data_IF_319633329316
#
_entry.id   IF_319633329316
#
_cell.length_a   1.000
_cell.length_b   1.000
_cell.length_c   1.000
_cell.angle_alpha   90.00
_cell.angle_beta   90.00
_cell.angle_gamma   90.00
#
_symmetry.space_group_name_H-M   'P 1'
#
loop_
_entity.id
_entity.type
_entity.pdbx_description
1 polymer ?
#
# COMPACT_ATOMS: atom_id res chain seq x y z
N UNK A 1 50.42 4.17 10.82
CA UNK A 1 49.65 5.38 11.22
C UNK A 1 49.59 6.21 9.78
N UNK A 2 48.92 6.98 9.21
CA UNK A 2 47.94 7.34 9.87
C UNK A 2 46.52 6.81 8.31
N UNK A 3 45.93 5.57 8.50
CA UNK A 3 44.65 5.29 7.60
C UNK A 3 44.00 6.76 8.17
N UNK A 4 43.13 7.26 7.64
CA UNK A 4 41.45 7.96 7.79
C UNK A 4 41.36 8.74 7.04
N UNK A 5 39.71 8.41 6.05
CA UNK A 5 38.78 8.81 5.86
C UNK A 5 38.72 9.66 4.22
N UNK A 6 37.98 9.20 3.33
CA UNK A 6 37.09 9.59 2.40
C UNK A 6 35.54 8.59 1.91
N UNK A 7 34.83 8.76 3.16
CA UNK A 7 33.79 7.87 2.87
C UNK A 7 33.12 9.01 1.74
N UNK A 8 32.97 8.21 0.77
CA UNK A 8 32.08 9.12 -0.73
C UNK A 8 30.45 8.64 -0.55
N UNK A 9 29.60 9.11 -0.35
CA UNK A 9 28.40 9.12 -0.11
C UNK A 9 28.28 9.61 -1.83
N UNK A 10 28.56 9.29 -2.69
CA UNK A 10 28.25 9.49 -4.30
C UNK A 10 26.31 10.08 -3.78
N UNK A 11 26.50 11.27 -4.27
CA UNK A 11 24.66 11.43 -4.27
C UNK A 11 24.77 11.79 -5.61
N UNK A 12 23.68 11.09 -6.56
CA UNK A 12 23.26 11.57 -7.98
C UNK A 12 22.41 12.79 -7.97
N UNK A 13 22.46 13.54 -7.86
CA UNK A 13 21.25 14.95 -8.07
C UNK A 13 20.92 15.34 -9.23
N UNK A 14 19.97 14.70 -9.94
CA UNK A 14 19.56 15.19 -10.51
C UNK A 14 18.85 16.58 -11.19
N UNK A 15 19.65 17.19 -11.55
CA UNK A 15 20.16 18.44 -11.87
C UNK A 15 20.05 19.41 -11.25
N UNK A 16 20.70 20.02 -11.30
CA UNK A 16 20.87 21.52 -11.18
C UNK A 16 20.21 22.35 -11.43
N UNK A 17 19.01 23.00 -10.52
CA UNK A 17 18.56 23.74 -10.59
C UNK A 17 17.24 23.94 -9.09
N UNK A 18 18.81 24.13 -8.16
CA UNK A 18 17.08 24.17 -6.41
C UNK A 18 16.16 24.76 -7.00
N UNK A 19 14.54 24.63 -7.05
CA UNK A 19 13.53 25.31 -6.91
C UNK A 19 12.73 24.26 -5.74
N UNK A 20 12.49 25.20 -4.47
CA UNK A 20 11.69 24.42 -3.54
C UNK A 20 10.74 23.22 -3.73
N UNK A 21 10.69 22.28 -3.04
CA UNK A 21 9.82 21.22 -2.23
C UNK A 21 9.59 19.64 -3.22
N UNK A 22 10.51 19.66 -4.43
CA UNK A 22 9.85 18.82 -5.25
C UNK A 22 11.21 17.73 -5.46
N UNK A 23 12.70 18.01 -4.80
CA UNK A 23 13.86 17.56 -5.12
C UNK A 23 14.34 16.44 -3.53
N UNK A 24 13.65 16.47 -2.87
CA UNK A 24 13.40 15.97 -1.33
C UNK A 24 12.30 14.52 -1.08
N UNK A 25 11.42 14.15 -1.80
CA UNK A 25 10.87 13.41 -1.35
C UNK A 25 10.65 11.98 -2.04
N UNK A 26 11.53 11.83 -2.94
CA UNK A 26 11.69 10.18 -3.43
C UNK A 26 13.41 10.23 -2.90
N UNK A 27 13.49 9.19 -2.08
CA UNK A 27 15.15 8.51 -2.04
C UNK A 27 15.02 7.31 -2.07
N UNK A 28 15.90 6.78 -2.49
CA UNK A 28 16.28 5.12 -2.44
C UNK A 28 17.41 4.87 -1.95
N UNK A 29 17.61 4.76 -0.92
CA UNK A 29 19.29 4.15 -0.03
C UNK A 29 19.91 2.72 -0.58
N UNK A 30 20.77 2.77 -1.18
CA UNK A 30 21.20 1.15 -2.12
C UNK A 30 22.39 0.76 -1.54
N UNK A 31 22.40 -0.33 -1.18
CA UNK A 31 23.64 -1.22 -0.21
C UNK A 31 22.94 -1.96 0.77
N UNK A 32 24.04 -3.66 0.99
CA UNK A 32 23.87 -4.37 1.59
C UNK A 32 22.60 -4.02 3.64
N UNK A 33 22.21 -4.93 3.66
CA UNK A 33 21.42 -4.33 5.54
C UNK A 33 21.74 -4.25 6.21
N UNK A 34 22.89 -5.18 6.24
CA UNK A 34 24.25 -5.52 7.33
C UNK A 34 24.81 -3.80 7.55
N UNK A 35 24.68 -2.99 6.36
CA UNK A 35 25.94 -1.95 6.26
C UNK A 35 25.68 -0.57 7.36
N UNK A 36 26.06 -0.82 8.97
CA UNK A 36 26.15 0.50 9.10
C UNK A 36 25.73 2.06 9.02
N UNK A 37 26.53 2.76 7.98
CA UNK A 37 26.31 3.53 6.94
C UNK A 37 24.65 3.88 6.37
N UNK A 38 24.83 3.24 5.65
CA UNK A 38 23.00 2.94 5.24
C UNK A 38 21.98 3.03 6.64
N UNK A 39 22.42 2.56 7.78
CA UNK A 39 21.51 2.34 8.40
C UNK A 39 21.43 3.76 9.47
N UNK A 40 22.08 4.51 9.53
CA UNK A 40 23.18 5.18 9.79
C UNK A 40 22.41 6.61 9.22
N UNK A 41 22.70 6.91 7.88
CA UNK A 41 21.87 7.82 6.81
C UNK A 41 20.13 7.88 7.03
N UNK A 42 19.27 6.58 6.96
CA UNK A 42 18.04 6.24 7.26
C UNK A 42 17.53 7.01 8.80
N UNK A 43 18.59 6.79 9.53
CA UNK A 43 17.97 7.02 10.99
C UNK A 43 18.05 8.79 10.89
N UNK A 44 19.05 8.93 10.23
CA UNK A 44 19.14 10.71 10.07
C UNK A 44 17.93 11.27 9.55
N UNK A 45 17.78 10.58 8.53
CA UNK A 45 16.36 11.21 7.55
C UNK A 45 15.32 10.99 8.69
N UNK A 46 14.85 9.83 9.24
CA UNK A 46 13.88 9.80 10.05
C UNK A 46 14.24 10.96 11.51
N UNK A 47 15.24 11.13 11.81
CA UNK A 47 15.20 11.97 13.03
C UNK A 47 14.99 13.40 12.34
N UNK A 48 15.13 14.06 11.19
CA UNK A 48 14.59 15.49 10.98
C UNK A 48 13.45 14.86 10.69
N UNK A 49 12.72 14.41 10.02
CA UNK A 49 10.78 13.95 10.01
C UNK A 49 10.49 14.25 10.86
N UNK A 50 10.89 13.40 12.33
CA UNK A 50 10.42 13.10 13.71
C UNK A 50 10.32 14.97 14.37
N UNK A 51 11.48 15.59 13.95
CA UNK A 51 11.85 16.72 14.62
C UNK A 51 10.75 17.68 13.97
N UNK A 52 10.19 17.62 12.67
CA UNK A 52 9.03 18.08 12.39
C UNK A 52 7.82 18.20 12.66
N UNK A 53 7.17 16.97 12.76
CA UNK A 53 6.06 16.11 13.30
C UNK A 53 5.59 16.49 14.75
N UNK A 54 6.97 16.63 15.61
CA UNK A 54 7.05 16.88 16.97
C UNK A 54 7.12 18.82 16.89
N UNK A 55 7.44 19.81 15.75
CA UNK A 55 7.03 21.24 15.65
C UNK A 55 5.81 20.89 15.43
N UNK A 56 4.54 20.15 14.15
CA UNK A 56 3.31 20.49 14.31
C UNK A 56 2.74 19.97 15.59
N UNK A 57 2.79 19.01 16.44
CA UNK A 57 1.94 18.88 17.21
C UNK A 57 2.00 19.49 18.15
N UNK A 58 3.57 20.41 18.56
CA UNK A 58 3.80 21.27 19.70
C UNK A 58 3.08 22.73 19.08
N UNK A 59 2.68 22.97 17.75
CA UNK A 59 2.33 24.18 17.30
C UNK A 59 3.57 25.58 17.02
N UNK A 60 4.53 24.88 17.31
CA UNK A 60 5.80 25.36 17.27
C UNK A 60 5.86 25.50 15.53
N UNK A 61 5.15 26.03 14.60
CA UNK A 61 5.62 26.02 13.37
C UNK A 61 5.87 27.29 12.89
N UNK A 62 7.57 27.28 12.23
CA UNK A 62 7.17 28.89 11.39
C UNK A 62 6.82 28.60 10.46
N UNK A 63 6.56 30.31 10.63
CA UNK A 63 5.39 30.26 8.82
C UNK A 63 5.73 30.28 7.75
N UNK A 64 7.08 29.41 7.49
CA UNK A 64 7.73 29.05 5.99
C UNK A 64 7.85 28.23 6.01
N UNK A 65 7.50 27.27 7.24
CA UNK A 65 8.37 25.36 6.83
C UNK A 65 6.76 24.31 6.58
N UNK A 66 7.46 23.69 5.99
CA UNK A 66 6.53 22.20 5.36
C UNK A 66 6.13 21.14 7.02
N UNK A 67 4.88 21.75 7.52
CA UNK A 67 4.31 20.27 7.97
C UNK A 67 3.72 19.28 7.87
N UNK A 68 5.07 18.20 8.49
CA UNK A 68 4.88 17.07 8.72
C UNK A 68 3.64 16.05 9.48
N UNK A 69 2.69 15.57 8.95
CA UNK A 69 1.51 15.29 10.17
C UNK A 69 1.31 13.61 10.30
N UNK A 70 1.76 13.03 9.39
CA UNK A 70 1.65 11.41 9.12
C UNK A 70 3.50 10.91 8.65
N UNK A 71 3.78 10.51 9.79
CA UNK A 71 4.94 9.98 10.20
C UNK A 71 4.98 7.85 9.55
N UNK A 72 4.76 7.26 8.64
CA UNK A 72 4.63 5.79 8.97
C UNK A 72 6.03 5.41 8.47
N UNK A 73 6.27 3.81 9.12
CA UNK A 73 7.88 3.40 9.06
C UNK A 73 7.45 1.75 8.59
N UNK A 74 7.95 0.93 7.92
CA UNK A 74 7.53 -0.29 7.72
C UNK A 74 9.77 -0.37 8.47
N UNK A 75 9.65 -1.32 9.03
CA UNK A 75 10.37 -1.91 9.45
C UNK A 75 10.52 -3.51 9.39
N UNK A 76 11.50 -4.52 9.40
CA UNK A 76 12.01 -5.63 9.40
C UNK A 76 12.47 -6.05 10.40
N UNK A 77 13.66 -5.81 10.42
CA UNK A 77 14.67 -5.75 11.14
C UNK A 77 14.60 -5.34 12.94
N UNK A 78 14.68 -6.81 13.35
CA UNK A 78 14.34 -6.33 15.76
C UNK A 78 15.44 -5.38 15.93
N UNK A 79 16.88 -5.30 15.55
CA UNK A 79 17.61 -4.73 15.73
C UNK A 79 17.30 -2.91 15.40
N UNK A 80 17.23 -2.81 14.52
CA UNK A 80 17.16 -1.37 13.94
C UNK A 80 15.47 -0.85 14.05
N UNK A 81 14.37 -2.19 14.37
CA UNK A 81 12.99 -1.27 15.32
C UNK A 81 13.28 -0.91 16.41
N UNK A 82 14.39 -1.23 17.41
CA UNK A 82 14.71 -1.25 18.65
C UNK A 82 15.32 0.74 18.85
N UNK A 83 15.90 0.01 17.71
CA UNK A 83 16.56 1.90 17.64
C UNK A 83 16.08 3.18 17.16
N UNK A 84 14.82 2.99 16.59
CA UNK A 84 14.01 3.61 15.40
C UNK A 84 13.10 3.75 16.96
N UNK A 85 11.92 3.22 17.62
CA UNK A 85 11.59 2.99 18.59
C UNK A 85 12.17 3.99 20.02
N UNK A 86 13.63 3.81 20.45
CA UNK A 86 14.42 4.56 20.94
C UNK A 86 14.28 6.33 20.52
N UNK A 87 14.67 6.60 19.00
CA UNK A 87 14.42 7.73 18.93
C UNK A 87 13.18 8.54 18.80
N UNK A 88 12.06 7.30 18.40
CA UNK A 88 10.49 8.42 18.60
C UNK A 88 10.19 8.44 20.14
N UNK A 89 10.41 7.51 20.91
CA UNK A 89 10.47 8.08 22.37
C UNK A 89 11.23 9.25 22.82
N UNK A 90 12.48 9.09 22.52
CA UNK A 90 12.68 10.49 23.08
C UNK A 90 12.39 12.05 22.04
N UNK A 91 11.90 11.53 21.33
CA UNK A 91 11.32 12.33 20.26
C UNK A 91 10.40 13.57 20.94
N UNK A 92 9.73 13.65 22.47
CA UNK A 92 9.07 13.90 22.63
C UNK A 92 7.22 14.31 22.07
N UNK A 93 7.03 13.16 21.02
CA UNK A 93 5.67 13.32 20.24
C UNK A 93 4.75 12.87 21.78
N UNK A 94 3.59 13.08 21.70
CA UNK A 94 2.31 12.76 22.72
C UNK A 94 2.75 11.10 22.47
N UNK A 95 2.53 10.59 23.79
CA UNK A 95 2.31 8.48 23.36
C UNK A 95 0.63 8.33 22.41
N UNK A 96 -0.37 9.05 23.06
CA UNK A 96 -1.45 9.22 22.52
C UNK A 96 -1.16 8.84 20.56
N UNK A 97 -0.51 9.53 20.14
CA UNK A 97 0.00 9.78 18.25
C UNK A 97 1.03 8.69 17.93
N UNK A 98 1.10 7.86 18.61
CA UNK A 98 2.31 6.43 18.39
C UNK A 98 1.38 5.68 18.45
N UNK A 99 1.28 4.89 17.12
CA UNK A 99 1.02 3.46 17.05
C UNK A 99 1.87 3.13 16.48
N UNK A 100 1.78 1.29 16.82
CA UNK A 100 2.79 0.65 16.78
C UNK A 100 1.88 -0.91 16.60
N UNK A 101 2.29 -1.01 15.06
CA UNK A 101 1.43 -2.23 14.79
C UNK A 101 2.72 -3.48 14.70
N UNK A 102 3.03 -4.84 15.42
CA UNK A 102 3.85 -5.68 15.57
C UNK A 102 2.79 -6.55 15.00
N UNK A 103 3.88 -7.96 14.28
CA UNK A 103 3.45 -9.24 14.26
C UNK A 103 2.71 -9.84 15.39
N UNK A 104 3.29 -9.53 16.10
CA UNK A 104 3.17 -10.17 17.60
C UNK A 104 1.77 -10.08 17.97
N UNK A 105 1.32 -8.84 18.05
CA UNK A 105 0.07 -8.06 18.14
C UNK A 105 -0.53 -7.01 17.22
N UNK A 106 -1.04 -8.30 15.93
CA UNK A 106 -1.81 -7.15 15.12
C UNK A 106 -3.65 -7.08 15.13
N UNK A 107 -3.88 -7.60 15.95
CA UNK A 107 -5.39 -7.08 16.15
C UNK A 107 -5.46 -5.55 16.59
N UNK A 108 -4.53 -4.75 17.06
CA UNK A 108 -4.52 -3.68 18.09
C UNK A 108 -4.78 -2.30 16.52
N UNK A 109 -4.48 -3.19 15.40
CA UNK A 109 -4.48 -2.26 14.00
C UNK A 109 -4.93 -3.12 12.75
N UNK A 110 -6.44 -3.11 12.95
CA UNK A 110 -7.18 -3.71 11.58
C UNK A 110 -7.48 -2.66 10.61
N UNK A 111 -7.23 -3.61 9.72
CA UNK A 111 -7.30 -2.83 7.89
C UNK A 111 -8.39 -4.01 7.52
N UNK A 112 -9.55 -3.18 7.14
CA UNK A 112 -10.42 -3.37 5.92
C UNK A 112 -10.24 -3.00 4.61
N UNK A 113 -9.48 -4.19 3.91
CA UNK A 113 -9.05 -4.10 2.30
C UNK A 113 -10.24 -4.00 1.57
N UNK A 114 -11.50 -3.55 1.87
CA UNK A 114 -12.63 -3.50 1.58
C UNK A 114 -13.10 -2.18 1.25
N UNK A 115 -12.81 -1.42 2.40
CA UNK A 115 -12.83 0.05 2.22
C UNK A 115 -12.76 0.95 1.19
N UNK A 116 -12.99 2.06 1.03
CA UNK A 116 -13.10 2.50 -0.37
C UNK A 116 -13.41 2.80 -1.39
N UNK A 117 -12.96 3.23 -2.58
CA UNK A 117 -13.62 2.95 -4.08
C UNK A 117 -13.71 1.62 -4.44
N UNK A 118 -14.53 1.51 -5.54
CA UNK A 118 -14.32 -0.04 -5.97
C UNK A 118 -13.24 -0.15 -7.07
N UNK A 119 -12.59 0.48 -7.44
CA UNK A 119 -11.25 0.24 -8.18
C UNK A 119 -10.02 -0.33 -7.22
N UNK A 120 -9.61 0.58 -6.15
CA UNK A 120 -8.84 1.07 -5.46
C UNK A 120 -8.88 -0.66 -4.62
N UNK A 121 -10.18 -0.91 -4.12
CA UNK A 121 -10.12 -2.35 -3.66
C UNK A 121 -9.99 -3.45 -4.41
N UNK A 122 -10.79 -3.36 -5.74
CA UNK A 122 -10.24 -4.56 -6.84
C UNK A 122 -9.10 -4.45 -6.43
N UNK A 123 -7.93 -3.16 -6.78
CA UNK A 123 -6.80 -3.29 -6.84
C UNK A 123 -5.44 -3.93 -6.12
N UNK A 124 -6.33 -3.39 -4.58
CA UNK A 124 -5.59 -3.92 -3.33
C UNK A 124 -5.67 -5.37 -3.12
N UNK A 125 -6.64 -6.22 -3.32
CA UNK A 125 -6.96 -7.53 -3.21
C UNK A 125 -6.69 -8.49 -4.32
N UNK A 126 -6.51 -7.94 -5.42
CA UNK A 126 -5.87 -8.41 -6.98
C UNK A 126 -4.59 -8.65 -6.57
N UNK A 127 -3.91 -7.67 -6.17
CA UNK A 127 -2.23 -7.54 -6.06
C UNK A 127 -2.16 -8.62 -4.52
N UNK A 128 -3.01 -8.83 -3.79
CA UNK A 128 -2.71 -9.89 -2.51
C UNK A 128 -2.89 -10.84 -3.13
N UNK A 129 -3.77 -10.97 -3.57
CA UNK A 129 -4.45 -12.47 -3.99
C UNK A 129 -3.49 -13.25 -4.99
N UNK A 130 -2.77 -12.46 -5.95
CA UNK A 130 -2.45 -12.98 -7.06
C UNK A 130 -0.81 -13.04 -6.67
N UNK A 131 -0.51 -12.64 -5.36
CA UNK A 131 0.89 -12.76 -4.63
C UNK A 131 1.01 -14.26 -3.88
N UNK A 132 -0.08 -14.34 -3.10
CA UNK A 132 -0.42 -15.55 -2.97
C UNK A 132 -0.61 -17.04 -3.46
N UNK A 133 -1.37 -16.76 -4.60
CA UNK A 133 -1.33 -17.99 -5.58
C UNK A 133 -0.30 -17.48 -6.60
N UNK A 134 0.56 -17.43 -6.08
CA UNK A 134 1.37 -17.51 -7.36
C UNK A 134 1.22 -17.25 -8.87
N UNK A 135 0.35 -16.37 -9.15
CA UNK A 135 -0.16 -16.12 -10.13
C UNK A 135 0.90 -15.45 -11.62
N UNK A 136 1.61 -16.19 -12.16
CA UNK A 136 1.93 -15.58 -13.25
C UNK A 136 1.43 -14.72 -14.19
N UNK A 137 1.79 -14.01 -14.72
CA UNK A 137 1.38 -12.92 -16.17
C UNK A 137 1.05 -13.58 -17.52
N UNK A 138 -0.19 -14.56 -17.28
CA UNK A 138 -0.35 -15.30 -18.48
C UNK A 138 -2.21 -14.91 -18.28
N UNK A 139 -2.72 -15.40 -19.70
CA UNK A 139 -4.28 -15.60 -19.64
C UNK A 139 -5.07 -15.84 -18.70
N UNK A 140 -4.29 -16.31 -17.51
CA UNK A 140 -5.20 -16.61 -16.25
C UNK A 140 -4.92 -15.47 -15.12
N UNK A 141 -4.42 -14.18 -15.45
CA UNK A 141 -4.48 -13.47 -14.80
C UNK A 141 -5.82 -12.36 -15.45
N UNK A 142 -5.80 -12.28 -16.52
CA UNK A 142 -7.18 -11.81 -17.06
C UNK A 142 -8.38 -12.17 -16.59
N UNK A 143 -8.25 -13.79 -16.56
CA UNK A 143 -9.64 -13.90 -15.84
C UNK A 143 -10.11 -14.28 -14.57
N UNK A 144 -9.06 -14.71 -13.72
CA UNK A 144 -8.72 -14.42 -12.30
C UNK A 144 -9.21 -12.58 -12.29
N UNK A 145 -8.48 -11.45 -12.72
CA UNK A 145 -8.99 -10.17 -12.63
C UNK A 145 -10.23 -9.88 -12.78
N UNK A 146 -11.24 -10.44 -14.05
CA UNK A 146 -12.01 -10.49 -14.18
C UNK A 146 -13.74 -10.74 -13.35
N UNK A 147 -12.93 -12.03 -12.86
CA UNK A 147 -14.23 -12.78 -12.08
C UNK A 147 -14.11 -11.65 -10.49
N UNK A 148 -12.80 -11.60 -10.10
CA UNK A 148 -12.54 -10.97 -8.22
C UNK A 148 -13.28 -9.84 -8.89
N UNK A 149 -13.31 -8.95 -9.92
CA UNK A 149 -13.69 -7.94 -9.87
C UNK A 149 -15.34 -7.60 -9.96
N UNK A 150 -16.10 -8.79 -10.64
CA UNK A 150 -17.36 -8.53 -10.60
C UNK A 150 -17.99 -9.06 -9.55
N UNK A 151 -16.99 -10.21 -8.65
CA UNK A 151 -17.40 -10.05 -7.33
C UNK A 151 -17.21 -9.11 -6.47
N UNK A 152 -15.99 -8.16 -6.09
CA UNK A 152 -15.97 -7.03 -5.64
C UNK A 152 -17.36 -6.23 -5.34
N UNK A 153 -17.72 -5.87 -6.62
CA UNK A 153 -18.65 -5.08 -7.43
C UNK A 153 -20.41 -5.41 -7.03
N UNK A 154 -20.39 -6.82 -7.29
CA UNK A 154 -21.83 -7.04 -6.37
C UNK A 154 -21.61 -6.78 -4.86
N UNK A 155 -20.13 -7.06 -4.14
CA UNK A 155 -20.80 -7.27 -2.92
C UNK A 155 -20.77 -5.39 -2.42
N UNK A 156 -20.06 -4.89 -3.49
CA UNK A 156 -20.21 -3.39 -2.93
C UNK A 156 -21.66 -2.65 -3.04
N UNK A 157 -21.86 -2.89 -5.03
CA UNK A 157 -23.18 -2.41 -4.96
C UNK A 157 -24.65 -2.58 -4.86
N UNK A 158 -24.44 -3.94 -4.29
CA UNK A 158 -25.60 -4.81 -3.61
C UNK A 158 -26.46 -3.41 -2.80
N UNK A 159 -25.77 -3.12 -2.02
CA UNK A 159 -25.71 -2.32 -0.85
C UNK A 159 -24.40 -1.32 -0.32
N UNK A 160 -24.51 -0.59 -0.62
CA UNK A 160 -23.68 0.69 -0.34
C UNK A 160 -23.05 1.53 0.79
N UNK A 161 -24.49 0.69 1.83
CA UNK A 161 -23.93 1.63 3.35
C UNK A 161 -23.29 0.17 3.90
N UNK A 162 -23.74 -0.85 3.21
CA UNK A 162 -23.03 -2.08 3.90
C UNK A 162 -21.20 -1.67 3.46
N UNK A 163 -20.44 -1.86 4.40
CA UNK A 163 -18.69 -1.89 4.41
C UNK A 163 -18.71 -3.44 4.62
N UNK A 164 -18.41 -4.27 3.38
CA UNK A 164 -18.00 -5.84 3.28
C UNK A 164 -16.99 -6.01 3.93
N UNK A 165 -16.55 -7.21 4.55
CA UNK A 165 -15.24 -7.79 5.32
C UNK A 165 -15.14 -9.11 3.97
N UNK A 166 -13.52 -9.43 4.22
CA UNK A 166 -13.31 -10.60 3.02
C UNK A 166 -13.64 -11.58 3.61
N UNK A 167 -14.69 -11.64 4.55
CA UNK A 167 -15.80 -13.13 5.14
C UNK A 167 -16.75 -12.67 4.41
N UNK A 168 -17.32 -11.37 3.73
CA UNK A 168 -17.99 -11.57 3.25
C UNK A 168 -17.79 -11.93 1.49
N UNK A 169 -16.63 -12.01 1.05
CA UNK A 169 -16.30 -11.74 -0.60
C UNK A 169 -15.90 -13.56 -0.23
N UNK A 170 -14.79 -14.10 0.73
CA UNK A 170 -15.46 -15.50 0.87
C UNK A 170 -16.72 -16.08 0.79
N UNK A 171 -17.26 -15.90 1.62
CA UNK A 171 -18.61 -16.02 1.51
C UNK A 171 -19.59 -16.49 -0.08
N UNK A 172 -19.60 -15.51 -0.97
CA UNK A 172 -19.78 -15.47 -1.99
C UNK A 172 -18.99 -16.28 -3.08
N UNK A 173 -17.69 -16.84 -2.80
CA UNK A 173 -16.98 -17.83 -2.88
C UNK A 173 -17.26 -19.34 -2.84
N UNK A 174 -18.01 -19.53 -1.53
CA UNK A 174 -18.27 -20.48 -1.25
C UNK A 174 -20.35 -20.81 -0.96
N UNK A 175 -20.51 -19.92 -1.28
CA UNK A 175 -22.28 -19.96 -1.20
C UNK A 175 -22.93 -19.84 -2.14
N UNK A 176 -23.50 -20.20 -3.01
CA UNK A 176 -24.13 -19.82 -4.31
C UNK A 176 -25.46 -19.34 -3.98
N UNK A 177 -25.75 -19.21 -2.75
CA UNK A 177 -27.07 -19.40 -2.06
C UNK A 177 -27.15 -17.96 -1.87
N UNK A 178 -25.87 -18.04 -0.88
CA UNK A 178 -25.53 -16.13 -0.98
C UNK A 178 -25.22 -15.48 -2.24
N UNK A 179 -24.53 -15.82 -2.54
CA UNK A 179 -24.15 -14.82 -3.94
C UNK A 179 -25.45 -14.36 -4.97
N UNK A 180 -26.34 -15.16 -4.77
CA UNK A 180 -27.75 -15.12 -5.46
C UNK A 180 -28.58 -14.15 -4.83
N UNK A 181 -28.86 -14.05 -3.79
CA UNK A 181 -29.12 -13.21 -2.98
C UNK A 181 -28.92 -11.73 -2.89
N UNK A 182 -27.33 -11.92 -3.02
CA UNK A 182 -26.34 -10.06 -3.39
C UNK A 182 -27.14 -9.64 -4.62
N UNK A 183 -27.06 -10.49 -5.36
CA UNK A 183 -27.46 -10.33 -7.04
C UNK A 183 -28.61 -9.92 -7.36
N UNK A 184 -29.79 -10.41 -6.32
CA UNK A 184 -31.10 -10.25 -6.46
C UNK A 184 -31.60 -9.25 -5.48
N UNK A 185 -30.74 -8.30 -4.64
CA UNK A 185 -30.82 -7.33 -4.26
C UNK A 185 -30.05 -6.03 -5.04
N UNK A 186 -29.08 -6.94 -5.59
CA UNK A 186 -28.47 -5.93 -7.15
C UNK A 186 -29.18 -5.48 -8.11
N UNK A 187 -30.29 -6.34 -8.41
CA UNK A 187 -31.41 -6.33 -9.49
C UNK A 187 -32.68 -5.16 -9.15
N UNK A 188 -32.87 -5.29 -7.29
CA UNK A 188 -33.53 -4.43 -6.83
C UNK A 188 -32.91 -2.97 -6.93
N UNK A 189 -31.82 -2.89 -6.75
CA UNK A 189 -31.06 -1.60 -6.70
C UNK A 189 -30.74 -0.97 -7.86
N UNK A 190 -30.78 -1.90 -9.23
CA UNK A 190 -30.65 -1.35 -10.64
C UNK A 190 -32.30 -0.84 -10.69
N UNK A 191 -33.24 -1.38 -10.54
CA UNK A 191 -34.85 -0.46 -10.58
C UNK A 191 -34.91 0.71 -10.30
N UNK A 192 -34.44 0.97 -8.52
CA UNK A 192 -34.37 2.12 -8.10
C UNK A 192 -33.44 3.26 -8.75
N UNK A 193 -32.38 2.62 -9.22
CA UNK A 193 -31.63 3.71 -9.78
C UNK A 193 -32.01 3.97 -11.00
N UNK A 194 -32.24 2.96 -11.59
CA UNK A 194 -33.41 3.27 -13.39
C UNK A 194 -33.99 4.45 -13.12
N UNK A 195 -34.83 4.72 -11.71
CA UNK A 195 -36.16 5.42 -11.75
C UNK A 195 -35.68 7.30 -11.57
N UNK A 196 -33.49 7.02 -11.23
CA UNK A 196 -33.57 8.30 -10.72
C UNK A 196 -32.85 8.96 -12.32
N UNK A 197 -32.09 8.42 -12.87
CA UNK A 197 -31.17 8.02 -13.69
C UNK A 197 -32.68 9.13 -15.03
N UNK A 198 -33.67 8.08 -15.47
CA UNK A 198 -34.65 8.41 -16.17
C UNK A 198 -35.40 9.87 -15.95
N UNK A 199 -35.76 10.05 -14.46
CA UNK A 199 -36.14 11.03 -13.88
C UNK A 199 -34.89 12.74 -14.56
N UNK A 200 -33.77 12.30 -14.59
CA UNK A 200 -32.54 13.08 -14.72
C UNK A 200 -32.43 13.68 -12.98
N UNK A 201 -32.68 12.73 -11.87
CA UNK A 201 -32.66 13.58 -10.42
C UNK A 201 -31.39 12.72 -10.07
N UNK A 202 -30.59 12.00 -10.93
CA UNK A 202 -29.60 10.81 -10.48
C UNK A 202 -28.39 12.11 -10.19
N UNK A 203 -27.38 11.75 -9.37
CA UNK A 203 -26.31 12.44 -8.95
C UNK A 203 -24.94 12.09 -9.83
N UNK A 204 -24.04 12.64 -10.19
CA UNK A 204 -22.95 12.28 -11.14
C UNK A 204 -22.48 10.70 -10.61
N UNK A 205 -22.55 10.24 -8.75
CA UNK A 205 -22.20 9.01 -8.48
C UNK A 205 -23.05 8.23 -8.71
N UNK A 206 -24.37 7.89 -8.46
CA UNK A 206 -25.33 7.32 -8.78
C UNK A 206 -25.84 7.03 -9.99
N UNK A 207 -25.27 7.98 -11.23
CA UNK A 207 -25.23 7.43 -12.51
C UNK A 207 -23.99 6.56 -13.04
N UNK A 208 -22.64 6.87 -12.44
CA UNK A 208 -21.61 5.82 -12.44
C UNK A 208 -22.08 4.45 -11.86
N UNK A 209 -22.61 4.18 -10.18
CA UNK A 209 -22.66 2.96 -9.47
C UNK A 209 -24.09 2.50 -10.95
N UNK A 210 -25.09 3.03 -11.77
CA UNK A 210 -26.05 2.03 -12.37
C UNK A 210 -25.20 2.10 -13.31
N UNK A 211 -24.60 2.18 -13.95
CA UNK A 211 -23.34 1.73 -15.42
C UNK A 211 -22.89 0.28 -14.77
N UNK A 212 -21.69 1.17 -14.11
CA UNK A 212 -21.47 -0.30 -13.54
C UNK A 212 -22.22 -1.32 -12.93
N UNK A 213 -23.43 -1.32 -12.31
CA UNK A 213 -24.30 -2.46 -11.58
C UNK A 213 -24.92 -3.17 -12.89
N UNK A 214 -25.27 -2.38 -14.35
CA UNK A 214 -25.83 -2.69 -15.44
C UNK A 214 -24.45 -3.85 -15.70
N UNK A 215 -23.43 -3.41 -16.19
CA UNK A 215 -22.34 -4.02 -16.21
C UNK A 215 -21.98 -5.31 -15.48
N UNK A 216 -22.19 -5.42 -14.02
CA UNK A 216 -22.09 -6.39 -13.12
C UNK A 216 -23.45 -7.44 -13.10
N UNK A 217 -24.18 -7.23 -13.63
CA UNK A 217 -25.29 -7.67 -13.72
C UNK A 217 -25.38 -8.66 -14.74
N UNK A 218 -24.97 -7.65 -16.38
CA UNK A 218 -24.69 -8.89 -17.63
C UNK A 218 -23.68 -9.70 -17.42
N UNK A 219 -22.84 -9.56 -16.93
CA UNK A 219 -21.70 -10.46 -16.33
C UNK A 219 -22.15 -11.61 -15.79
N UNK A 220 -23.11 -11.52 -14.46
CA UNK A 220 -23.23 -12.38 -13.86
C UNK A 220 -24.41 -13.30 -14.72
N UNK A 221 -25.31 -12.62 -15.24
CA UNK A 221 -26.13 -13.77 -16.33
C UNK A 221 -25.46 -14.48 -17.37
N UNK A 222 -24.84 -14.05 -18.03
CA UNK A 222 -23.30 -14.72 -18.57
C UNK A 222 -23.04 -16.07 -18.11
N UNK A 223 -22.62 -15.75 -16.69
CA UNK A 223 -21.51 -16.15 -16.20
C UNK A 223 -22.45 -17.27 -15.33
N UNK A 224 -23.93 -17.02 -15.53
CA UNK A 224 -24.73 -17.97 -14.63
C UNK A 224 -24.63 -19.29 -14.68
N UNK A 225 -24.65 -19.81 -16.19
CA UNK A 225 -24.54 -20.84 -16.77
C UNK A 225 -23.00 -21.99 -16.14
N UNK A 226 -22.12 -21.03 -15.53
CA UNK A 226 -20.70 -22.07 -15.51
C UNK A 226 -20.84 -22.08 -13.85
N UNK A 227 -21.67 -21.23 -12.71
CA UNK A 227 -21.25 -20.71 -11.59
C UNK A 227 -21.99 -22.26 -11.04
N UNK A 228 -23.04 -23.00 -11.28
CA UNK A 228 -23.75 -23.91 -10.90
C UNK A 228 -22.32 -25.54 -10.49
N UNK A 229 -21.50 -25.50 -10.65
CA UNK A 229 -20.70 -26.63 -10.27
C UNK A 229 -19.81 -26.62 -9.77
N UNK A 230 -18.93 -25.12 -9.02
CA UNK A 230 -17.97 -24.88 -8.47
C UNK A 230 -16.95 -25.29 -9.12
N UNK A 231 -16.16 -25.78 -9.64
CA UNK A 231 -15.46 -26.30 -10.71
C UNK A 231 -14.65 -25.74 -11.76
N UNK A 232 -15.08 -24.14 -11.61
CA UNK A 232 -14.34 -23.29 -12.32
C UNK A 232 -12.92 -23.16 -11.69
N UNK A 233 -11.94 -23.64 -12.22
CA UNK A 233 -10.46 -23.12 -12.00
C UNK A 233 -10.31 -21.91 -11.02
N UNK A 234 -10.40 -20.79 -12.29
CA UNK A 234 -10.32 -19.69 -11.38
C UNK A 234 -11.02 -19.07 -10.46
N UNK A 235 -12.21 -20.16 -10.08
CA UNK A 235 -13.10 -19.89 -8.50
C UNK A 235 -12.40 -20.66 -7.83
N UNK A 236 -11.96 -21.36 -8.05
CA UNK A 236 -11.42 -22.49 -7.03
C UNK A 236 -10.13 -21.87 -6.27
N UNK A 237 -8.95 -21.08 -7.58
CA UNK A 237 -8.03 -20.42 -7.08
C UNK A 237 -8.43 -19.02 -6.18
N UNK A 238 -9.49 -18.27 -6.62
CA UNK A 238 -9.42 -17.17 -5.76
C UNK A 238 -10.08 -18.11 -4.26
N UNK A 239 -10.64 -18.83 -4.06
CA UNK A 239 -11.11 -19.71 -2.72
C UNK A 239 -10.09 -19.88 -2.20
N UNK A 240 -9.07 -20.54 -2.86
CA UNK A 240 -7.87 -21.33 -2.35
C UNK A 240 -6.71 -20.10 -1.53
N UNK A 241 -6.94 -19.04 -2.83
CA UNK A 241 -5.80 -18.28 -1.81
C UNK A 241 -6.89 -17.17 -0.74
N UNK A 242 -7.97 -16.79 -0.39
CA UNK A 242 -8.78 -16.87 0.11
C UNK A 242 -8.79 -17.71 1.80
N UNK A 243 -8.50 -18.98 1.62
CA UNK A 243 -8.85 -19.53 2.66
C UNK A 243 -7.06 -19.23 3.46
N UNK A 244 -6.42 -19.77 1.86
CA UNK A 244 -4.86 -19.51 2.83
C UNK A 244 -4.45 -18.17 3.82
N UNK A 245 -5.12 -16.87 3.15
CA UNK A 245 -5.37 -15.89 4.50
C UNK A 245 -5.77 -16.23 5.62
N UNK A 246 -6.93 -17.04 5.36
CA UNK A 246 -7.50 -17.83 6.86
C UNK A 246 -7.05 -18.30 7.68
N UNK A 247 -5.78 -18.91 7.38
CA UNK A 247 -4.95 -20.44 8.34
C UNK A 247 -4.25 -19.52 9.20
N UNK A 248 -3.78 -18.38 8.70
CA UNK A 248 -3.05 -17.53 9.60
C UNK A 248 -3.78 -16.75 10.89
N UNK A 249 -3.59 -16.61 12.04
CA UNK A 249 -4.64 -15.96 12.56
C UNK A 249 -4.14 -14.86 12.78
N UNK A 250 -3.06 -14.17 12.99
CA UNK A 250 -2.45 -12.94 12.80
C UNK A 250 -3.28 -11.75 11.16
N UNK A 251 -2.76 -12.59 10.53
CA UNK A 251 -3.46 -12.15 9.15
C UNK A 251 -5.09 -12.17 9.15
N UNK A 252 -6.17 -13.40 9.84
CA UNK A 252 -7.14 -13.59 10.20
C UNK A 252 -7.42 -12.14 11.05
N UNK A 253 -7.09 -11.84 11.80
CA UNK A 253 -7.72 -10.58 12.78
C UNK A 253 -6.93 -9.30 12.19
N UNK A 254 -6.37 -9.11 11.34
CA UNK A 254 -5.83 -8.08 10.74
C UNK A 254 -7.03 -7.23 9.75
N UNK A 255 -6.98 -8.55 8.63
CA UNK A 255 -8.11 -8.63 7.89
C UNK A 255 -9.25 -8.43 7.03
N UNK A 256 -10.07 -9.38 8.06
CA UNK A 256 -11.65 -10.24 8.37
C UNK A 256 -12.04 -9.17 9.19
N UNK A 257 -11.92 -9.13 9.71
CA UNK A 257 -12.66 -7.75 10.90
C UNK A 257 -12.78 -6.55 9.95
N UNK A 258 -13.70 -5.82 10.62
CA UNK A 258 -13.78 -4.27 10.90
C UNK A 258 -12.43 -3.81 10.52
N UNK A 259 -12.77 -2.15 10.16
CA UNK A 259 -11.51 -1.33 10.63
C UNK A 259 -11.05 -0.49 11.54
N UNK A 260 -10.10 -0.35 12.52
CA UNK A 260 -9.88 -0.16 13.94
C UNK A 260 -9.86 1.17 13.81
N UNK A 261 -10.42 1.68 15.21
CA UNK A 261 -10.83 3.09 15.47
C UNK A 261 -8.91 3.52 15.68
N UNK A 262 -7.94 2.63 16.01
CA UNK A 262 -6.73 3.72 15.75
C UNK A 262 -6.36 3.80 14.28
N UNK A 263 -6.92 3.11 13.30
CA UNK A 263 -6.52 3.64 11.84
C UNK A 263 -6.91 4.54 11.70
N UNK A 264 -8.45 4.71 12.13
CA UNK A 264 -9.20 5.85 11.55
C UNK A 264 -8.31 7.30 12.17
N UNK A 265 -8.25 7.04 13.37
CA UNK A 265 -7.33 7.57 14.25
C UNK A 265 -6.36 8.50 13.78
N UNK A 266 -5.36 7.55 13.12
CA UNK A 266 -4.35 8.09 12.36
C UNK A 266 -4.41 8.73 11.34
N UNK A 267 -5.15 8.30 10.51
CA UNK A 267 -5.55 8.72 9.36
C UNK A 267 -5.98 10.11 9.23
N UNK A 268 -6.78 10.57 10.72
CA UNK A 268 -7.40 11.89 10.72
C UNK A 268 -6.48 12.93 11.33
N UNK A 269 -6.65 12.08 12.10
CA UNK A 269 -5.16 12.98 13.53
C UNK A 269 -4.02 13.18 13.24
N UNK A 270 -3.17 12.35 12.06
CA UNK A 270 -1.68 11.92 12.29
C UNK A 270 -1.26 11.17 13.49
N UNK A 271 0.38 11.04 13.16
CA UNK A 271 1.15 10.75 14.46
C UNK A 271 2.27 9.71 13.79
N UNK A 272 2.58 9.18 14.23
CA UNK A 272 3.78 8.21 14.18
C UNK A 272 3.35 6.81 14.03
N UNK A 273 2.93 5.99 12.94
CA UNK A 273 2.76 4.31 12.96
C UNK A 273 4.01 3.81 12.17
N UNK A 274 4.42 2.99 13.51
CA UNK A 274 5.78 2.17 13.12
C UNK A 274 4.97 0.72 13.12
N UNK A 275 5.37 -0.15 11.71
CA UNK A 275 4.96 -1.67 11.16
C UNK A 275 6.61 -2.06 11.49
N UNK A 276 6.22 -3.39 13.03
CA UNK A 276 7.14 -3.99 12.59
C UNK A 276 6.76 -5.58 12.09
N UNK A 277 7.55 -6.14 11.21
CA UNK A 277 6.88 -7.70 10.75
C UNK A 277 7.83 -8.33 11.22
N UNK A 278 8.60 -7.93 12.48
CA UNK A 278 9.79 -8.99 13.08
C UNK A 278 10.88 -9.68 12.28
N UNK A 279 11.76 -9.86 12.91
CA UNK A 279 12.63 -10.93 11.93
C UNK A 279 12.41 -12.26 11.61
N UNK A 280 11.20 -12.40 11.55
CA UNK A 280 10.16 -14.15 11.06
C UNK A 280 10.71 -13.39 9.70
N UNK A 281 11.27 -13.42 8.60
CA UNK A 281 11.09 -13.51 7.17
C UNK A 281 10.13 -14.42 6.23
N UNK A 282 9.26 -14.51 7.46
CA UNK A 282 8.07 -15.12 6.35
C UNK A 282 7.26 -14.25 5.58
N UNK A 283 6.80 -14.71 4.75
CA UNK A 283 6.37 -14.52 3.54
C UNK A 283 4.76 -14.00 4.15
N UNK A 284 4.50 -14.40 5.43
CA UNK A 284 3.04 -13.65 5.91
C UNK A 284 3.53 -12.43 6.87
N UNK A 285 4.98 -12.68 7.01
CA UNK A 285 4.93 -10.79 8.05
C UNK A 285 4.98 -10.10 6.96
N UNK A 286 6.11 -9.93 6.21
CA UNK A 286 5.85 -9.43 4.81
C UNK A 286 4.40 -8.37 4.44
N UNK A 287 3.54 -9.86 4.32
CA UNK A 287 2.55 -9.50 4.02
C UNK A 287 1.62 -8.78 4.34
N UNK A 288 1.05 -8.99 6.12
CA UNK A 288 1.08 -7.53 6.98
C UNK A 288 1.70 -6.02 6.37
N UNK A 289 2.70 -5.84 6.54
CA UNK A 289 3.17 -4.76 6.29
C UNK A 289 2.60 -4.07 4.79
N UNK A 290 2.98 -5.32 4.06
CA UNK A 290 2.05 -4.93 2.33
C UNK A 290 0.81 -4.72 2.44
N UNK A 291 -0.54 -5.40 3.16
CA UNK A 291 -1.98 -4.81 3.37
C UNK A 291 -2.04 -3.61 4.17
N UNK A 292 -1.31 -2.95 5.27
CA UNK A 292 -1.29 -1.36 5.99
C UNK A 292 -0.57 -0.66 5.05
N UNK A 293 0.21 -0.97 3.82
CA UNK A 293 0.58 0.29 3.35
C UNK A 293 -0.29 0.41 2.11
N UNK A 294 -0.60 -0.72 1.77
CA UNK A 294 -1.79 -0.78 0.66
C UNK A 294 -2.90 -0.02 1.42
N UNK A 295 -3.87 -0.22 1.87
CA UNK A 295 -4.84 0.70 2.59
C UNK A 295 -4.58 2.14 2.86
N UNK A 296 -3.12 2.56 3.19
CA UNK A 296 -2.60 3.50 3.27
C UNK A 296 -2.79 4.27 2.70
N UNK A 297 -1.65 3.98 0.96
CA UNK A 297 -2.09 4.81 0.01
C UNK A 297 -3.32 4.47 -0.69
N UNK A 298 -4.54 4.04 -0.21
CA UNK A 298 -5.67 4.15 -0.58
C UNK A 298 -6.29 5.29 0.06
N UNK A 299 -5.60 5.42 1.02
CA UNK A 299 -6.32 6.66 1.82
C UNK A 299 -5.71 7.98 1.52
N UNK A 300 -4.73 7.57 1.04
CA UNK A 300 -3.75 9.13 0.26
C UNK A 300 -4.27 9.29 -1.14
N UNK A 301 -4.46 8.58 -2.08
CA UNK A 301 -4.81 8.30 -2.98
C UNK A 301 -6.21 8.89 -3.07
N UNK A 302 -7.28 9.08 -2.19
CA UNK A 302 -8.47 9.24 -2.47
C UNK A 302 -9.01 10.36 -1.95
N UNK A 303 -7.58 11.73 -1.52
CA UNK A 303 -7.49 12.54 -1.14
C UNK A 303 -7.91 13.45 -2.14
N UNK A 304 -9.01 14.66 -2.28
CA UNK A 304 -9.67 15.00 -3.23
C UNK A 304 -8.36 16.70 -3.37
N UNK A 305 -7.83 16.82 -2.31
CA UNK A 305 -7.22 18.52 -2.11
C UNK A 305 -6.04 18.35 -1.85
N UNK A 306 -5.54 18.72 -2.19
CA UNK A 306 -3.64 18.83 -2.03
C UNK A 306 -3.37 19.13 -0.79
N UNK A 307 -3.00 18.33 0.35
CA UNK A 307 -3.25 18.46 1.59
C UNK A 307 -2.03 19.70 1.63
N UNK A 308 -2.63 20.42 2.93
CA UNK A 308 -1.40 21.13 3.49
C UNK A 308 -0.41 20.73 4.31
N UNK A 309 -0.50 19.19 4.64
CA UNK A 309 0.11 18.95 5.65
C UNK A 309 0.85 17.44 5.30
N UNK A 310 2.37 17.32 4.50
CA UNK A 310 2.87 16.18 4.24
C UNK A 310 2.96 14.99 5.29
N UNK A 311 2.87 14.21 4.89
CA UNK A 311 3.11 12.71 4.93
C UNK A 311 4.33 11.95 4.81
N UNK A 312 5.07 11.30 5.35
CA UNK A 312 6.72 11.15 5.49
C UNK A 312 6.32 9.01 5.51
N UNK A 313 7.05 8.55 4.38
CA UNK A 313 6.88 7.18 4.53
C UNK A 313 8.44 6.76 4.68
N UNK A 314 8.69 5.73 5.25
CA UNK A 314 9.85 5.23 5.61
C UNK A 314 9.33 3.70 5.11
N UNK A 315 10.73 3.08 4.60
CA UNK A 315 10.53 1.26 4.22
C UNK A 315 11.76 0.82 4.46
N UNK A 316 12.30 0.16 4.91
CA UNK A 316 13.10 -1.03 5.15
C UNK A 316 12.88 -2.10 4.19
N UNK A 317 13.80 -2.65 3.26
CA UNK A 317 14.04 -3.62 2.55
C UNK A 317 12.85 -3.35 1.40
N UNK A 318 12.61 -2.92 0.64
CA UNK A 318 11.58 -2.25 0.07
C UNK A 318 10.79 -3.76 -1.03
N UNK A 319 11.45 -4.06 -1.37
CA UNK A 319 11.36 -5.30 -2.29
C UNK A 319 9.97 -6.12 -1.38
N UNK A 320 9.96 -6.24 0.47
CA UNK A 320 9.22 -6.45 0.75
C UNK A 320 8.16 -5.95 1.42
N UNK A 321 7.80 -4.66 0.98
CA UNK A 321 6.68 -4.06 1.44
C UNK A 321 5.80 -2.93 0.22
N UNK A 322 6.65 -3.23 -1.16
CA UNK A 322 5.88 -3.15 -2.44
C UNK A 322 4.63 -4.15 -2.86
N UNK A 323 3.90 -3.10 -3.60
CA UNK A 323 2.99 -4.43 -4.45
C UNK A 323 3.13 -3.67 -6.16
N UNK A 324 2.58 -4.32 -7.44
CA UNK A 324 2.56 -3.49 -7.92
C UNK A 324 2.19 -2.11 -8.56
N UNK A 325 1.35 -1.93 -7.45
CA UNK A 325 0.49 -0.61 -7.48
C UNK A 325 1.33 0.94 -6.63
N UNK A 326 2.22 0.48 -6.48
CA UNK A 326 3.17 0.79 -5.55
C UNK A 326 3.87 1.97 -6.50
N UNK A 327 4.20 1.94 -7.81
CA UNK A 327 4.22 2.74 -9.06
C UNK A 327 3.68 4.15 -9.00
N UNK A 328 2.39 4.03 -8.94
CA UNK A 328 1.33 5.00 -8.85
C UNK A 328 0.87 6.16 -7.67
N UNK A 329 1.39 5.15 -6.33
CA UNK A 329 1.94 5.91 -5.03
C UNK A 329 3.31 7.28 -5.49
N UNK A 330 4.18 6.35 -6.19
CA UNK A 330 5.36 7.24 -6.47
C UNK A 330 5.16 8.06 -7.52
N UNK A 331 4.43 8.27 -8.28
CA UNK A 331 4.38 8.96 -9.53
C UNK A 331 3.49 10.07 -9.11
N UNK A 332 2.72 10.32 -8.08
CA UNK A 332 1.58 11.01 -7.57
C UNK A 332 2.26 11.46 -6.44
N UNK A 333 3.11 11.44 -5.41
CA UNK A 333 3.72 11.35 -4.39
C UNK A 333 3.49 13.00 -4.06
N UNK A 334 4.09 13.70 -5.27
CA UNK A 334 4.29 15.24 -4.94
C UNK A 334 2.98 16.31 -5.12
N UNK A 335 1.73 15.29 -5.92
CA UNK A 335 0.83 15.55 -5.49
C UNK A 335 -0.17 15.51 -4.38
N UNK A 336 0.21 14.70 -3.03
CA UNK A 336 -0.22 14.65 -2.23
C UNK A 336 1.07 14.51 -1.00
N UNK A 337 2.19 15.88 -1.52
CA UNK A 337 2.95 16.32 -0.29
C UNK A 337 3.10 14.59 0.66
N UNK A 338 3.49 13.94 -0.16
CA UNK A 338 4.31 12.42 0.19
C UNK A 338 5.84 12.27 -0.11
N UNK A 339 6.56 12.06 1.06
CA UNK A 339 8.02 11.94 1.15
C UNK A 339 7.56 10.13 1.28
N UNK A 340 8.53 9.40 0.55
CA UNK A 340 9.32 8.26 0.59
C UNK A 340 10.93 7.82 0.50
N UNK A 341 11.38 7.60 1.51
CA UNK A 341 12.65 7.34 1.70
C UNK A 341 12.82 5.51 2.35
N UNK A 342 13.52 4.97 0.87
CA UNK A 342 13.38 3.54 0.92
C UNK A 342 14.46 3.07 1.02
N UNK A 343 14.91 1.62 1.71
CA UNK A 343 16.29 1.01 1.55
C UNK A 343 16.00 -0.17 0.38
N UNK A 344 16.82 -0.28 -0.18
CA UNK A 344 17.03 -2.04 -0.83
C UNK A 344 18.47 -2.25 -0.98
N UNK A 345 18.37 -3.56 -0.70
CA UNK A 345 19.97 -4.36 -1.02
C UNK A 345 20.88 -3.92 -2.21
N UNK A 346 19.60 -4.24 -3.07
CA UNK A 346 20.20 -3.70 -4.58
C UNK A 346 19.19 -3.64 -5.83
N UNK A 347 19.41 -3.62 -6.83
CA UNK A 347 18.22 -4.04 -7.89
C UNK A 347 18.04 -5.07 -8.29
N UNK A 348 19.02 -6.59 -8.23
CA UNK A 348 18.99 -7.33 -8.90
C UNK A 348 17.83 -8.25 -7.88
N UNK A 349 17.68 -7.75 -6.71
CA UNK A 349 17.05 -8.23 -5.48
C UNK A 349 15.43 -7.86 -5.65
N UNK A 350 15.35 -6.81 -6.36
CA UNK A 350 13.89 -6.23 -6.37
C UNK A 350 13.76 -7.15 -8.00
N UNK A 351 14.56 -6.89 -8.90
CA UNK A 351 14.40 -7.60 -10.05
C UNK A 351 13.88 -9.24 -10.10
N UNK A 352 14.73 -10.16 -8.77
CA UNK A 352 14.07 -11.76 -8.77
C UNK A 352 12.83 -11.11 -8.19
N UNK A 353 12.00 -10.70 -7.63
CA UNK A 353 11.07 -10.60 -6.91
C UNK A 353 10.14 -9.92 -8.09
N UNK A 354 10.13 -9.06 -8.91
CA UNK A 354 8.82 -8.55 -9.31
C UNK A 354 9.47 -8.22 -10.83
N UNK A 355 10.37 -8.29 -11.47
CA UNK A 355 10.72 -8.65 -12.78
C UNK A 355 11.62 -7.17 -13.28
N UNK A 356 12.24 -7.57 -14.12
CA UNK A 356 12.97 -6.23 -14.52
C UNK A 356 12.34 -5.16 -15.14
N UNK A 357 10.82 -5.31 -15.92
CA UNK A 357 10.46 -3.98 -16.05
C UNK A 357 9.74 -3.08 -15.20
N UNK A 358 9.38 -3.65 -14.24
CA UNK A 358 8.69 -3.45 -13.28
C UNK A 358 9.90 -3.28 -12.55
N UNK A 359 10.66 -3.18 -12.03
CA UNK A 359 11.99 -2.88 -11.16
C UNK A 359 12.85 -2.15 -11.69
N UNK A 360 12.99 -1.65 -13.00
CA UNK A 360 13.39 -0.33 -14.06
C UNK A 360 12.31 0.42 -13.78
N UNK A 361 10.95 0.39 -13.84
CA UNK A 361 9.86 1.52 -13.78
C UNK A 361 9.60 1.97 -12.34
N UNK A 362 10.12 0.98 -11.48
CA UNK A 362 9.88 1.22 -9.85
C UNK A 362 11.58 2.36 -10.07
N UNK A 363 12.31 2.00 -10.23
CA UNK A 363 13.78 3.38 -9.90
C UNK A 363 13.24 4.04 -10.64
N UNK A 364 13.24 4.51 -11.72
CA UNK A 364 13.37 5.38 -12.57
C UNK A 364 12.27 6.59 -11.99
N UNK A 365 11.05 6.11 -10.64
CA UNK A 365 9.95 6.78 -9.99
C UNK A 365 10.89 7.25 -8.77
N UNK A 366 11.95 7.29 -8.83
CA UNK A 366 12.99 7.52 -7.35
C UNK A 366 13.54 8.67 -8.11
N UNK A 367 13.88 9.40 -7.09
CA UNK A 367 14.35 11.36 -7.55
C UNK A 367 15.96 11.17 -6.95
N UNK A 368 15.71 10.55 -5.98
CA UNK A 368 17.26 10.80 -5.08
C UNK A 368 17.74 9.32 -5.06
N UNK A 369 19.09 9.07 -5.19
CA UNK A 369 19.87 7.58 -4.86
C UNK A 369 21.16 7.63 -4.29
N UNK A 370 21.04 7.08 -3.07
CA UNK A 370 21.87 7.27 -2.02
C UNK A 370 22.95 5.99 -2.01
N UNK A 371 24.28 5.78 -2.80
CA UNK A 371 24.67 4.65 -2.86
C UNK A 371 25.46 4.44 -1.41
N UNK A 372 25.47 3.72 -0.29
CA UNK A 372 26.21 3.10 0.51
C UNK A 372 27.46 2.49 0.16
N UNK A 373 27.35 1.45 -0.76
CA UNK A 373 28.68 0.50 -1.44
C UNK A 373 28.33 0.79 -2.85
N UNK A 374 29.97 0.26 -3.34
CA UNK A 374 30.35 0.18 -4.81
C UNK A 374 29.27 -0.80 -5.03
N UNK A 375 28.57 -0.12 -6.09
CA UNK A 375 27.56 -1.37 -7.03
C UNK A 375 28.23 -2.38 -7.80
N UNK A 376 27.93 -3.49 -8.42
CA UNK A 376 27.93 -4.12 -9.24
C UNK A 376 28.33 -2.77 -10.61
N UNK A 377 28.84 -3.97 -12.15
CA UNK A 377 28.98 -3.14 -12.90
C UNK A 377 27.60 -2.91 -13.80
N UNK A 378 27.03 -4.36 -13.56
CA UNK A 378 25.92 -4.07 -14.43
C UNK A 378 24.46 -3.23 -13.70
N UNK A 379 24.42 -2.92 -12.67
CA UNK A 379 23.47 -2.50 -11.71
C UNK A 379 24.23 -0.68 -12.04
N UNK A 380 25.33 -0.54 -11.94
CA UNK A 380 25.57 1.27 -12.38
C UNK A 380 25.60 1.02 -13.98
N UNK A 381 25.19 0.34 -14.74
CA UNK A 381 24.76 0.48 -15.65
C UNK A 381 23.44 1.11 -16.05
N UNK A 382 22.36 0.27 -15.73
CA UNK A 382 21.35 0.51 -14.81
C UNK A 382 20.75 1.90 -14.03
N UNK A 383 21.43 1.97 -12.93
CA UNK A 383 21.64 2.74 -12.57
C UNK A 383 21.41 4.39 -13.56
N UNK A 384 22.75 4.48 -14.00
CA UNK A 384 22.80 5.10 -15.09
C UNK A 384 21.87 5.64 -16.28
N UNK A 385 21.33 4.72 -16.32
CA UNK A 385 19.65 4.51 -17.25
C UNK A 385 18.88 5.45 -16.62
N UNK A 386 18.87 4.79 -15.12
CA UNK A 386 17.71 5.59 -14.48
C UNK A 386 17.78 7.00 -14.44
N UNK A 387 18.92 7.44 -14.35
CA UNK A 387 19.18 8.58 -14.05
C UNK A 387 19.79 10.11 -15.41
N UNK A 388 19.43 9.15 -16.23
CA UNK A 388 19.73 9.89 -17.81
C UNK A 388 18.37 10.19 -18.21
N UNK A 389 17.61 9.70 -17.89
CA UNK A 389 16.04 9.76 -18.00
C UNK A 389 15.44 11.03 -16.93
#
# INVERSE_FOLDING_TARGET
MKTKEKRKHLIYDKKQQVNSQKDKCLNILLGPSSLESREELYLNFLSQDLKNLKNYFNKDIPDNKETIKHLIIAEHQATSYKKIMKLINSSKIPQDKIYNVSYDKPYLFKVNMLSGTLNDVFHNIHSILTEIANISKSSWDISFAKNLKQHIYLLKLHNPEKVPTLHDLLNMYEDTKYMLSLYTQLKKRIIKLKERVEKNCATKQELFEYNLSIETKEWFEEYSITMCTGEDPVVITIRSALHALLKDPIIYNLLFQSESEQLEHFIKHGGVLVINTGNTSSAMSTLVGKCILLRLQQEILSIKEAPSEGISLFIDELQDYITRSTIELLEQAPCYGVSITANTSSFTTLTEAYGYEFSYAMFTAFHNFYLCEELSEDENEILDKCISV
#
